data_IF_829804486473
#
_entry.id   IF_829804486473
#
_cell.length_a   1.000
_cell.length_b   1.000
_cell.length_c   1.000
_cell.angle_alpha   90.00
_cell.angle_beta   90.00
_cell.angle_gamma   90.00
#
_symmetry.space_group_name_H-M   'P 1'
#
loop_
_entity.id
_entity.type
_entity.pdbx_description
1 polymer ?
#
# COMPACT_ATOMS: atom_id res chain seq x y z
N UNK A 1 -11.60 16.77 6.36
CA UNK A 1 -10.43 15.95 6.33
C UNK A 1 -10.28 16.06 5.01
N UNK A 2 -8.74 15.91 4.58
CA UNK A 2 -8.00 16.24 3.78
C UNK A 2 -7.91 15.24 2.56
N UNK A 3 -7.82 15.02 1.82
CA UNK A 3 -7.65 13.31 0.72
C UNK A 3 -6.32 12.75 0.99
N UNK A 4 -5.15 13.55 0.89
CA UNK A 4 -4.25 13.42 0.97
C UNK A 4 -3.65 13.09 2.11
N UNK A 5 -4.58 13.10 3.21
CA UNK A 5 -4.31 12.84 4.87
C UNK A 5 -4.54 11.20 5.03
N UNK A 6 -5.34 10.27 3.82
CA UNK A 6 -5.40 9.19 4.24
C UNK A 6 -4.89 7.99 3.32
N UNK A 7 -3.97 6.70 4.04
CA UNK A 7 -3.31 5.92 3.93
C UNK A 7 -4.34 4.64 4.20
N UNK A 8 -3.58 3.74 2.69
CA UNK A 8 -3.93 2.33 3.19
C UNK A 8 -2.55 2.05 3.49
N UNK A 9 -2.57 1.22 4.76
CA UNK A 9 -1.56 0.54 5.28
C UNK A 9 -1.49 -0.67 4.96
N UNK A 10 -0.66 -1.16 4.58
CA UNK A 10 -0.65 -2.84 4.47
C UNK A 10 0.71 -3.73 5.33
N UNK A 11 0.06 -4.25 6.31
CA UNK A 11 1.03 -5.46 7.06
C UNK A 11 0.70 -6.63 7.54
N UNK A 12 1.58 -7.30 7.92
CA UNK A 12 0.86 -8.47 9.02
C UNK A 12 1.02 -8.69 10.30
N UNK A 13 0.27 -9.39 11.17
CA UNK A 13 0.30 -9.26 12.19
C UNK A 13 1.57 -10.30 13.15
N UNK A 14 2.18 -9.52 13.92
CA UNK A 14 3.27 -10.52 14.33
C UNK A 14 3.02 -11.61 15.28
N UNK A 15 3.69 -13.09 14.81
CA UNK A 15 2.71 -14.15 16.32
C UNK A 15 3.96 -14.27 16.50
N UNK A 16 3.91 -14.55 17.73
CA UNK A 16 5.21 -15.17 18.88
C UNK A 16 5.21 -16.87 18.34
N UNK A 17 6.38 -16.56 18.28
CA UNK A 17 7.06 -17.92 17.61
C UNK A 17 7.94 -18.72 18.77
N UNK A 18 8.61 -20.02 18.66
CA UNK A 18 9.75 -19.93 19.92
C UNK A 18 10.91 -19.24 19.40
N UNK A 19 11.37 -18.63 18.30
CA UNK A 19 12.68 -18.02 17.89
C UNK A 19 12.49 -16.74 18.33
N UNK A 20 11.30 -15.95 18.74
CA UNK A 20 10.96 -14.27 18.72
C UNK A 20 9.58 -14.47 18.02
N UNK A 21 8.85 -13.15 17.84
CA UNK A 21 7.71 -12.58 17.70
C UNK A 21 8.13 -12.60 15.83
N UNK A 22 7.84 -13.20 14.76
CA UNK A 22 7.82 -12.89 13.43
C UNK A 22 6.45 -12.54 12.72
N UNK A 23 6.68 -11.41 12.03
CA UNK A 23 5.23 -11.52 10.81
C UNK A 23 5.06 -12.47 9.86
N UNK A 24 4.28 -12.94 10.27
CA UNK A 24 3.24 -14.70 9.84
C UNK A 24 2.21 -14.26 9.53
N UNK A 25 1.77 -15.22 8.56
CA UNK A 25 -0.18 -14.80 8.13
C UNK A 25 -0.12 -13.86 7.05
N UNK A 26 -1.76 -13.29 6.89
CA UNK A 26 -2.19 -12.69 6.00
C UNK A 26 -2.26 -11.84 5.78
N UNK A 27 -1.86 -10.96 4.32
CA UNK A 27 -1.57 -9.19 4.49
C UNK A 27 -3.03 -8.66 4.94
N UNK A 28 -3.22 -7.82 6.23
CA UNK A 28 -4.20 -7.27 6.12
C UNK A 28 -4.04 -5.64 6.20
N UNK A 29 -5.16 -5.13 5.26
CA UNK A 29 -4.69 -3.47 5.01
C UNK A 29 -5.87 -2.81 5.89
N UNK A 30 -5.62 -1.78 6.28
CA UNK A 30 -6.13 -0.81 6.99
C UNK A 30 -6.15 0.79 6.38
N UNK A 31 -7.09 1.19 6.50
CA UNK A 31 -7.14 2.79 6.18
C UNK A 31 -6.58 3.58 7.71
N UNK A 32 -5.88 4.58 7.58
CA UNK A 32 -5.30 5.49 8.38
C UNK A 32 -5.54 6.67 7.90
N UNK A 33 -5.90 7.69 8.81
CA UNK A 33 -5.81 8.78 8.82
C UNK A 33 -4.90 9.75 9.74
N UNK A 34 -3.70 9.94 8.71
CA UNK A 34 -2.34 11.18 9.57
C UNK A 34 -2.17 12.46 8.60
N UNK A 35 -1.62 13.55 9.30
CA UNK A 35 -1.27 14.76 8.84
C UNK A 35 -0.31 14.65 8.10
N UNK A 36 0.65 13.97 8.33
CA UNK A 36 1.98 13.15 7.15
C UNK A 36 2.52 11.67 7.01
N UNK A 37 2.92 10.98 6.26
CA UNK A 37 3.42 10.00 6.02
C UNK A 37 4.25 9.59 8.00
N UNK A 38 4.92 10.75 8.05
CA UNK A 38 5.70 10.56 9.58
C UNK A 38 4.49 10.27 11.13
N UNK A 39 3.71 11.20 10.84
CA UNK A 39 2.71 11.01 11.81
C UNK A 39 2.10 9.69 11.97
N UNK A 40 1.47 8.82 10.58
CA UNK A 40 0.93 7.84 10.87
C UNK A 40 2.43 6.73 11.11
N UNK A 41 3.75 6.87 10.42
CA UNK A 41 4.55 5.73 11.31
C UNK A 41 4.78 6.34 12.81
N UNK A 42 4.54 7.30 13.34
CA UNK A 42 4.43 7.49 14.61
C UNK A 42 3.51 6.69 15.74
N UNK A 43 2.29 7.06 14.40
CA UNK A 43 0.76 6.38 15.50
C UNK A 43 0.64 4.85 15.26
N UNK A 44 1.21 4.36 14.15
CA UNK A 44 0.74 2.83 14.22
C UNK A 44 1.58 1.78 15.02
N UNK A 45 2.99 1.97 15.72
CA UNK A 45 3.10 0.92 16.86
C UNK A 45 2.24 1.19 17.77
N UNK A 46 1.60 2.66 18.64
CA UNK A 46 0.62 2.60 19.72
C UNK A 46 -0.49 2.27 19.26
N UNK A 47 -1.06 2.70 18.06
CA UNK A 47 -2.27 1.61 18.07
C UNK A 47 -2.25 0.37 17.04
N UNK A 48 -1.39 -0.11 16.98
CA UNK A 48 -1.07 -1.80 16.48
C UNK A 48 0.12 -1.96 16.89
N UNK A 49 0.66 -2.37 18.19
CA UNK A 49 1.63 -3.17 18.60
C UNK A 49 2.22 -3.64 18.08
N UNK A 50 1.27 -5.19 17.34
CA UNK A 50 1.50 -6.16 16.54
C UNK A 50 1.65 -6.13 14.88
N UNK A 51 1.38 -5.18 14.77
CA UNK A 51 1.61 -4.84 13.25
C UNK A 51 2.25 -4.29 12.16
N UNK A 52 3.19 -5.13 11.58
CA UNK A 52 3.89 -5.17 11.06
C UNK A 52 4.22 -4.48 9.93
N UNK A 53 4.86 -3.56 9.44
CA UNK A 53 3.60 -2.53 8.12
C UNK A 53 4.95 -3.03 7.36
N UNK A 54 4.30 -3.59 6.04
CA UNK A 54 4.87 -4.08 4.43
C UNK A 54 4.99 -2.98 3.58
N UNK A 55 3.78 -2.08 3.60
CA UNK A 55 3.88 -0.84 2.94
C UNK A 55 2.69 0.44 2.81
N UNK A 56 2.68 1.32 2.71
CA UNK A 56 2.07 1.99 3.07
C UNK A 56 2.08 2.67 1.52
N UNK A 57 0.46 2.92 1.50
CA UNK A 57 0.20 4.05 -0.08
C UNK A 57 -0.82 5.38 0.55
N UNK A 58 -0.27 6.34 -0.18
CA UNK A 58 -1.57 7.38 0.10
C UNK A 58 -2.71 7.63 -1.14
N UNK A 59 -3.93 7.28 -0.59
CA UNK A 59 -4.93 7.14 -1.70
C UNK A 59 -5.17 8.32 -2.48
N UNK A 60 -4.43 9.96 -2.67
CA UNK A 60 -4.17 10.53 -3.45
C UNK A 60 -3.81 10.05 -4.25
N UNK A 61 -1.96 9.79 -4.04
CA UNK A 61 -1.61 9.26 -4.74
C UNK A 61 -1.55 7.94 -5.75
N UNK A 62 -2.82 6.61 -4.89
CA UNK A 62 -2.88 6.05 -5.21
C UNK A 62 -4.41 6.16 -6.96
N UNK A 63 -4.90 7.12 -6.97
CA UNK A 63 -6.03 7.45 -7.68
C UNK A 63 -5.06 8.29 -8.49
N UNK A 64 -4.02 9.13 -8.33
CA UNK A 64 -3.05 9.52 -9.36
C UNK A 64 -2.71 8.59 -10.66
N UNK A 65 -1.78 7.47 -9.66
CA UNK A 65 -1.63 6.20 -10.56
C UNK A 65 -2.60 5.59 -11.34
N UNK A 66 -3.67 5.13 -10.71
CA UNK A 66 -5.09 4.53 -11.31
C UNK A 66 -5.47 5.36 -12.61
N UNK A 67 -5.25 6.77 -12.59
CA UNK A 67 -5.30 7.55 -14.15
C UNK A 67 -4.60 7.33 -15.20
N UNK A 68 -3.05 7.34 -14.76
CA UNK A 68 -1.85 6.50 -15.53
C UNK A 68 -2.28 5.45 -15.94
N UNK A 69 -2.18 4.57 -15.33
CA UNK A 69 -2.59 3.25 -15.45
C UNK A 69 -3.47 3.00 -16.61
N UNK A 70 -5.15 3.75 -16.42
CA UNK A 70 -6.10 3.37 -17.37
C UNK A 70 -5.63 4.16 -18.81
N UNK A 71 -4.80 5.55 -18.45
CA UNK A 71 -4.91 6.01 -19.84
C UNK A 71 -3.37 5.52 -20.52
N UNK A 72 -2.64 4.89 -19.75
CA UNK A 72 -1.30 3.70 -20.57
C UNK A 72 -2.06 2.93 -21.48
N UNK A 73 -3.18 1.95 -20.66
CA UNK A 73 -4.29 0.75 -21.32
C UNK A 73 -4.64 1.24 -22.09
N UNK A 74 -5.16 2.92 -22.57
CA UNK A 74 -6.13 3.09 -23.43
C UNK A 74 -5.06 3.56 -24.60
N UNK A 75 -4.37 3.30 -24.68
CA UNK A 75 -3.12 4.07 -25.08
C UNK A 75 -2.57 5.84 -25.70
N UNK A 76 -3.83 5.93 -24.63
CA UNK A 76 -3.84 8.01 -24.59
C UNK A 76 -2.60 8.38 -23.89
N UNK A 77 -1.89 7.76 -22.98
CA UNK A 77 -0.61 8.36 -22.45
C UNK A 77 0.72 7.48 -22.81
N UNK A 78 1.71 7.61 -23.61
CA UNK A 78 3.63 6.95 -23.59
C UNK A 78 3.63 6.95 -22.34
N UNK A 79 3.48 7.62 -20.97
CA UNK A 79 3.96 7.78 -19.95
C UNK A 79 4.28 6.58 -18.87
N UNK A 80 3.44 5.89 -19.19
CA UNK A 80 3.98 4.08 -18.19
C UNK A 80 3.93 3.12 -19.57
N UNK A 81 5.06 2.36 -19.73
CA UNK A 81 5.75 1.30 -19.87
C UNK A 81 4.28 0.14 -19.80
N UNK A 82 3.57 -0.29 -21.13
CA UNK A 82 2.67 -1.69 -20.69
C UNK A 82 3.92 -3.03 -21.18
N UNK A 83 4.14 -3.70 -20.03
CA UNK A 83 5.10 -4.98 -20.40
C UNK A 83 3.30 -5.91 -20.59
N UNK A 84 3.66 -6.59 -21.21
CA UNK A 84 2.71 -7.88 -21.94
C UNK A 84 3.61 -9.35 -21.63
N UNK A 85 3.11 -10.24 -21.01
CA UNK A 85 3.46 -11.58 -20.76
C UNK A 85 3.33 -12.29 -22.59
N UNK A 86 4.54 -12.63 -23.04
CA UNK A 86 4.40 -13.59 -24.23
C UNK A 86 3.87 -14.43 -24.48
N UNK A 87 3.31 -15.04 -23.38
CA UNK A 87 2.71 -16.14 -23.34
C UNK A 87 1.11 -15.75 -23.67
N UNK A 88 0.57 -14.32 -23.06
CA UNK A 88 -0.74 -14.01 -23.02
C UNK A 88 -1.00 -13.93 -25.25
N UNK A 89 -0.26 -14.11 -25.98
CA UNK A 89 -0.96 -14.15 -27.35
C UNK A 89 -1.38 -15.34 -27.57
N UNK A 90 -2.62 -14.48 -28.11
CA UNK A 90 -3.58 -15.50 -28.71
C UNK A 90 -3.94 -14.64 -29.85
#
# INVERSE_FOLDING_TARGET
>A
MRKGNVFLVTGRVSEATPSGPEARGELLQRVVCAANETALYQFLPAAFPNFEVVGVVNLAALEETVRKIMAALSGAEGTLPVFVDPAMSR
#
